data_IF_605724208391
#
_entry.id   IF_605724208391
#
_cell.length_a   1.000
_cell.length_b   1.000
_cell.length_c   1.000
_cell.angle_alpha   90.00
_cell.angle_beta   90.00
_cell.angle_gamma   90.00
#
_symmetry.space_group_name_H-M   'P 1'
#
loop_
_entity.id
_entity.type
_entity.pdbx_description
1 polymer ?
#
# COMPACT_ATOMS: atom_id res chain seq x y z
N UNK A 1 -12.35 -26.67 -15.91
CA UNK A 1 -13.06 -26.20 -17.42
C UNK A 1 -14.22 -24.99 -16.91
N UNK A 2 -14.53 -23.92 -17.79
CA UNK A 2 -15.34 -22.86 -17.91
C UNK A 2 -16.71 -24.41 -18.16
N UNK A 3 -17.78 -24.01 -17.82
CA UNK A 3 -18.90 -24.18 -17.94
C UNK A 3 -20.06 -23.06 -18.62
N UNK A 4 -20.34 -23.03 -19.76
CA UNK A 4 -21.02 -21.86 -20.19
C UNK A 4 -22.75 -22.38 -20.74
N UNK A 5 -23.26 -22.22 -20.15
CA UNK A 5 -24.94 -22.23 -20.57
C UNK A 5 -25.18 -20.97 -21.76
N UNK A 6 -25.77 -22.15 -22.58
CA UNK A 6 -26.31 -22.32 -23.75
C UNK A 6 -27.62 -22.32 -24.11
N UNK A 7 -28.07 -20.69 -24.51
CA UNK A 7 -29.92 -20.65 -24.29
C UNK A 7 -29.84 -20.58 -25.96
N UNK A 8 -31.60 -21.03 -26.21
CA UNK A 8 -32.10 -20.51 -27.62
C UNK A 8 -33.25 -19.50 -27.10
N UNK A 9 -33.25 -18.53 -28.00
CA UNK A 9 -34.39 -17.79 -28.08
C UNK A 9 -34.74 -16.94 -29.29
N UNK A 10 -36.01 -16.94 -29.23
CA UNK A 10 -36.62 -16.48 -30.84
C UNK A 10 -37.42 -15.15 -29.95
N UNK A 11 -36.97 -13.88 -30.52
CA UNK A 11 -37.11 -12.89 -31.01
C UNK A 11 -38.08 -12.12 -31.85
N UNK A 12 -38.91 -11.66 -32.50
CA UNK A 12 -39.77 -11.19 -33.23
C UNK A 12 -39.61 -11.92 -34.82
N UNK A 13 -39.36 -13.49 -34.58
CA UNK A 13 -39.73 -14.41 -35.34
C UNK A 13 -38.01 -14.59 -35.97
N UNK A 14 -37.10 -14.24 -34.94
CA UNK A 14 -35.65 -14.83 -35.69
C UNK A 14 -35.16 -15.42 -34.13
N UNK A 15 -34.75 -16.55 -34.37
CA UNK A 15 -33.65 -17.24 -33.11
C UNK A 15 -32.42 -16.91 -33.13
N UNK A 16 -32.09 -16.72 -32.09
CA UNK A 16 -30.15 -16.21 -31.85
C UNK A 16 -30.05 -17.20 -29.99
N UNK A 17 -29.16 -17.53 -30.27
CA UNK A 17 -28.13 -17.92 -29.31
C UNK A 17 -27.38 -17.37 -27.95
N UNK A 18 -28.12 -17.23 -27.00
CA UNK A 18 -27.52 -16.51 -25.79
C UNK A 18 -26.38 -17.57 -24.77
N UNK A 19 -24.79 -17.15 -25.21
CA UNK A 19 -24.04 -17.84 -24.08
C UNK A 19 -23.77 -17.16 -22.54
N UNK A 20 -24.11 -17.18 -21.90
CA UNK A 20 -23.71 -17.09 -20.37
C UNK A 20 -22.64 -17.29 -19.64
N UNK A 21 -21.55 -16.72 -19.03
CA UNK A 21 -20.50 -17.54 -19.10
C UNK A 21 -20.36 -16.50 -17.27
N UNK A 22 -20.08 -17.34 -16.38
CA UNK A 22 -20.33 -17.16 -14.96
C UNK A 22 -18.73 -16.34 -14.94
N UNK A 23 -18.92 -15.18 -14.39
CA UNK A 23 -17.00 -15.02 -13.95
C UNK A 23 -16.32 -15.62 -13.06
N UNK A 24 -15.30 -16.46 -13.13
CA UNK A 24 -14.26 -17.15 -12.68
C UNK A 24 -13.86 -16.76 -11.33
N UNK A 25 -13.70 -17.12 -9.93
CA UNK A 25 -13.28 -17.25 -9.20
C UNK A 25 -11.47 -17.56 -9.40
N UNK A 26 -11.20 -17.88 -10.10
CA UNK A 26 -9.99 -18.85 -10.54
C UNK A 26 -9.20 -18.24 -11.37
N UNK A 27 -7.57 -17.46 -11.53
CA UNK A 27 -6.86 -17.42 -13.37
C UNK A 27 -7.21 -18.67 -14.23
N UNK A 28 -7.76 -18.45 -15.42
CA UNK A 28 -7.96 -19.57 -16.35
C UNK A 28 -6.71 -18.98 -17.14
N UNK A 29 -6.11 -19.91 -17.71
CA UNK A 29 -5.09 -19.48 -18.76
C UNK A 29 -5.31 -20.29 -20.06
N UNK A 30 -5.57 -19.79 -21.17
CA UNK A 30 -5.80 -20.60 -22.46
C UNK A 30 -4.25 -20.56 -23.41
N UNK A 31 -4.31 -21.87 -23.27
CA UNK A 31 -3.03 -22.59 -24.25
C UNK A 31 -1.84 -21.56 -23.21
N UNK A 32 -1.64 -21.84 -22.01
CA UNK A 32 -0.68 -21.82 -21.33
C UNK A 32 -0.88 -20.23 -20.64
N UNK A 33 -1.48 -19.15 -21.66
CA UNK A 33 -1.33 -17.84 -21.27
C UNK A 33 -2.26 -17.44 -20.83
N UNK A 34 -2.31 -16.21 -19.66
CA UNK A 34 -3.31 -15.51 -19.17
C UNK A 34 -3.87 -14.17 -20.23
N UNK A 35 -4.50 -14.25 -20.40
CA UNK A 35 -5.32 -13.13 -20.99
C UNK A 35 -5.96 -11.70 -20.54
N UNK A 36 -6.32 -10.34 -20.43
CA UNK A 36 -7.34 -9.21 -20.35
C UNK A 36 -7.63 -8.98 -21.09
N UNK A 37 -8.96 -8.84 -21.36
CA UNK A 37 -9.69 -8.14 -22.09
C UNK A 37 -10.26 -6.62 -21.56
N UNK A 38 -9.60 -5.50 -22.05
CA UNK A 38 -9.91 -4.38 -21.92
C UNK A 38 -10.92 -3.90 -23.39
N UNK A 39 -12.38 -3.30 -22.77
CA UNK A 39 -12.88 -2.93 -23.88
C UNK A 39 -12.97 -4.44 -25.23
N UNK A 40 -12.55 -4.09 -26.70
CA UNK A 40 -13.09 -4.94 -27.44
C UNK A 40 -11.62 -5.71 -27.72
N UNK A 41 -10.38 -5.57 -26.81
CA UNK A 41 -9.23 -5.61 -27.16
C UNK A 41 -8.84 -6.97 -26.23
N UNK A 42 -8.28 -7.36 -26.65
CA UNK A 42 -7.60 -8.91 -25.78
C UNK A 42 -5.76 -8.37 -25.44
N UNK A 43 -5.69 -8.53 -24.02
CA UNK A 43 -3.76 -8.17 -23.72
C UNK A 43 -3.61 -9.43 -23.19
N UNK A 44 -2.32 -9.70 -23.49
CA UNK A 44 -1.86 -10.97 -22.38
C UNK A 44 -1.16 -10.61 -21.64
N UNK A 45 -2.08 -11.03 -20.50
CA UNK A 45 -0.54 -10.70 -19.12
C UNK A 45 0.44 -11.36 -18.96
N UNK A 46 1.75 -10.48 -18.75
CA UNK A 46 3.09 -11.08 -18.12
C UNK A 46 3.34 -10.27 -17.57
N UNK A 47 4.42 -10.92 -16.71
CA UNK A 47 5.53 -10.43 -15.31
C UNK A 47 4.71 -9.93 -14.42
N UNK A 48 5.15 -8.14 -13.72
CA UNK A 48 4.22 -7.77 -12.85
C UNK A 48 2.99 -8.23 -12.61
N UNK A 49 2.40 -7.90 -13.87
CA UNK A 49 0.89 -7.27 -14.11
C UNK A 49 0.17 -8.66 -14.45
N UNK A 50 0.77 -10.18 -14.82
CA UNK A 50 -0.07 -11.79 -14.35
C UNK A 50 -0.03 -12.29 -12.69
N UNK A 51 1.37 -11.02 -12.36
CA UNK A 51 1.24 -11.42 -10.98
C UNK A 51 0.31 -10.97 -10.25
N UNK A 52 -0.04 -9.58 -9.88
CA UNK A 52 -1.10 -8.82 -9.47
C UNK A 52 -2.20 -9.46 -9.65
N UNK A 53 -2.49 -9.85 -11.32
CA UNK A 53 -3.69 -10.60 -11.24
C UNK A 53 -4.25 -12.06 -10.85
N UNK A 54 -2.75 -12.39 -10.48
CA UNK A 54 -3.46 -14.15 -10.04
C UNK A 54 -3.37 -13.68 -8.50
N UNK A 55 -2.90 -12.65 -7.99
CA UNK A 55 -3.13 -12.39 -6.56
C UNK A 55 -4.54 -11.25 -6.13
N UNK A 56 -5.05 -10.83 -7.04
CA UNK A 56 -6.13 -10.00 -6.89
C UNK A 56 -7.29 -11.24 -6.97
N UNK A 57 -6.97 -12.38 -8.14
CA UNK A 57 -8.12 -13.43 -8.39
C UNK A 57 -8.57 -13.97 -6.93
N UNK A 58 -6.92 -14.22 -6.41
CA UNK A 58 -6.91 -15.57 -5.08
C UNK A 58 -7.78 -14.34 -3.81
N UNK A 59 -8.05 -13.49 -4.04
CA UNK A 59 -8.30 -12.28 -2.88
C UNK A 59 -7.37 -12.07 -2.10
N UNK A 60 -6.40 -11.88 -2.28
CA UNK A 60 -4.80 -11.39 -2.26
C UNK A 60 -3.97 -10.11 -2.07
N UNK A 61 -3.82 -9.19 -1.74
CA UNK A 61 -2.95 -8.01 -2.37
C UNK A 61 -1.58 -8.50 -2.01
N UNK A 62 -0.79 -8.00 -2.17
CA UNK A 62 1.28 -8.22 -2.30
C UNK A 62 1.49 -7.76 -0.80
N UNK A 63 1.12 -7.29 -0.22
CA UNK A 63 1.07 -6.91 1.60
C UNK A 63 0.77 -8.21 2.04
N UNK A 64 -0.07 -8.77 1.94
CA UNK A 64 -0.31 -10.19 2.37
C UNK A 64 0.40 -11.10 2.57
N UNK A 65 1.31 -11.53 1.58
CA UNK A 65 1.99 -12.17 0.58
C UNK A 65 3.19 -12.73 1.74
N UNK A 66 3.35 -13.59 2.36
CA UNK A 66 4.52 -14.46 3.30
C UNK A 66 5.92 -13.97 2.75
N UNK A 67 6.52 -13.66 3.40
CA UNK A 67 7.75 -13.48 3.03
C UNK A 67 8.81 -14.60 3.72
N UNK A 68 9.04 -15.44 3.10
CA UNK A 68 10.19 -16.64 3.56
C UNK A 68 11.45 -16.45 4.03
N UNK A 69 11.86 -15.20 3.36
CA UNK A 69 12.81 -14.78 4.14
C UNK A 69 13.41 -13.79 5.10
N UNK A 70 12.47 -13.23 5.53
CA UNK A 70 12.12 -12.65 6.96
C UNK A 70 11.89 -13.27 7.99
N UNK A 71 11.95 -13.16 9.32
CA UNK A 71 12.18 -13.35 11.18
C UNK A 71 11.73 -12.34 11.58
N UNK A 72 11.24 -12.53 12.86
CA UNK A 72 11.18 -11.88 13.58
C UNK A 72 12.13 -10.92 14.25
N UNK A 73 13.49 -10.95 13.98
CA UNK A 73 15.18 -10.53 14.14
C UNK A 73 14.59 -9.19 13.18
N UNK A 74 14.35 -9.23 12.23
CA UNK A 74 14.47 -8.44 11.25
C UNK A 74 13.47 -7.13 11.17
N UNK A 75 12.33 -7.27 12.51
CA UNK A 75 11.84 -6.34 13.12
C UNK A 75 11.96 -5.34 13.78
N UNK A 76 12.07 -4.33 14.34
CA UNK A 76 12.08 -3.28 14.88
C UNK A 76 10.99 -2.85 15.75
N UNK A 77 11.39 -3.49 17.23
CA UNK A 77 10.82 -3.68 18.30
C UNK A 77 10.28 -1.75 18.82
N UNK A 78 10.90 -0.93 18.52
CA UNK A 78 10.82 0.56 18.88
C UNK A 78 9.76 1.23 17.85
N UNK A 79 9.73 0.25 16.67
CA UNK A 79 8.49 1.20 15.66
C UNK A 79 7.49 0.46 16.26
N UNK A 80 7.48 -0.67 16.74
CA UNK A 80 5.98 -1.68 17.65
C UNK A 80 5.77 -0.91 18.61
N UNK A 81 6.68 -0.61 19.29
CA UNK A 81 6.18 0.70 20.74
C UNK A 81 5.48 1.67 20.22
N UNK A 82 6.07 2.38 19.43
CA UNK A 82 5.72 3.68 19.25
C UNK A 82 4.21 3.48 18.29
N UNK A 83 3.90 2.78 17.65
CA UNK A 83 2.81 2.64 17.06
C UNK A 83 1.78 1.95 18.01
N UNK A 84 2.13 1.29 19.17
CA UNK A 84 1.07 1.01 20.13
C UNK A 84 0.41 2.31 20.95
N UNK A 85 1.76 2.77 21.25
CA UNK A 85 2.16 3.78 21.99
C UNK A 85 1.00 4.85 21.67
N UNK A 86 1.28 5.39 20.26
CA UNK A 86 0.01 6.26 19.73
C UNK A 86 -0.86 5.82 19.36
N UNK A 87 -0.89 4.33 19.12
CA UNK A 87 -2.70 4.27 18.94
C UNK A 87 -3.77 3.87 20.18
N UNK A 88 -2.55 3.33 20.94
CA UNK A 88 -3.74 3.63 22.62
C UNK A 88 -4.05 4.59 23.12
N UNK A 89 -2.91 6.20 22.54
CA UNK A 89 -3.18 7.39 23.11
C UNK A 89 -4.59 7.46 22.57
N UNK A 90 -4.92 7.15 20.94
CA UNK A 90 -5.59 7.63 20.21
C UNK A 90 -6.95 6.40 20.30
N UNK A 91 -6.89 5.54 21.42
CA UNK A 91 -8.33 4.81 21.69
C UNK A 91 -8.62 3.83 20.47
N UNK A 92 -7.89 3.45 19.27
CA UNK A 92 -7.93 2.44 18.59
C UNK A 92 -6.98 1.52 18.74
N UNK A 93 -6.40 0.28 19.54
CA UNK A 93 -5.58 0.14 20.14
C UNK A 93 -5.84 -0.05 21.84
N UNK A 94 -6.20 -1.47 22.16
CA UNK A 94 -6.20 -1.77 23.24
C UNK A 94 -4.92 -1.59 24.02
N UNK A 95 -5.22 -1.46 25.56
CA UNK A 95 -4.24 -1.13 26.31
C UNK A 95 -3.32 -2.44 26.42
N UNK A 96 -3.93 -3.81 26.76
CA UNK A 96 -3.45 -5.19 27.37
C UNK A 96 -2.08 -5.49 26.19
N UNK A 97 -2.16 -4.90 24.84
CA UNK A 97 -1.10 -5.00 23.82
C UNK A 97 -0.11 -4.43 24.29
N UNK A 98 -0.32 -3.46 24.97
CA UNK A 98 1.38 -2.41 25.75
C UNK A 98 2.35 -3.43 25.95
N UNK A 99 2.31 -4.58 26.44
CA UNK A 99 3.32 -5.65 27.22
C UNK A 99 3.21 -7.20 26.44
N UNK A 100 2.62 -6.92 24.92
CA UNK A 100 2.50 -8.33 24.33
C UNK A 100 4.02 -8.59 23.80
N UNK A 101 4.04 -9.43 23.63
CA UNK A 101 5.44 -9.86 22.58
C UNK A 101 5.15 -9.68 21.36
N UNK A 102 6.72 -8.74 20.86
CA UNK A 102 6.59 -8.78 19.38
C UNK A 102 5.77 -9.56 18.22
N UNK A 103 5.40 -10.70 18.62
CA UNK A 103 5.05 -12.16 17.68
C UNK A 103 3.44 -11.90 18.12
N UNK A 104 3.12 -11.54 19.22
CA UNK A 104 1.72 -11.30 19.60
C UNK A 104 1.16 -10.73 18.74
N UNK A 105 1.96 -9.16 19.34
CA UNK A 105 1.54 -7.80 18.13
C UNK A 105 1.32 -7.94 16.95
N UNK A 106 2.36 -8.72 16.04
CA UNK A 106 1.99 -8.82 15.09
C UNK A 106 0.79 -9.66 14.58
N UNK A 107 1.00 -11.14 15.10
CA UNK A 107 -0.26 -11.70 15.31
C UNK A 107 -1.45 -11.01 15.52
N UNK A 108 -1.94 -10.49 15.95
CA UNK A 108 -3.02 -10.04 16.60
C UNK A 108 -3.35 -8.77 15.48
N UNK A 109 -2.21 -8.05 14.53
CA UNK A 109 -2.88 -7.32 13.49
C UNK A 109 -2.59 -8.10 12.20
N UNK A 110 -3.01 -9.54 12.23
CA UNK A 110 -2.49 -10.40 10.93
C UNK A 110 -2.03 -10.17 10.21
N UNK A 111 -0.82 -10.06 10.81
CA UNK A 111 0.63 -9.50 10.22
C UNK A 111 1.59 -11.10 9.92
N UNK A 112 1.48 -11.96 10.31
CA UNK A 112 2.01 -13.58 10.45
C UNK A 112 0.85 -13.94 9.98
N UNK A 113 1.12 -15.50 9.06
CA UNK A 113 0.34 -16.26 8.23
C UNK A 113 0.17 -17.58 9.16
N UNK A 114 -0.27 -18.72 8.85
CA UNK A 114 -1.65 -19.77 9.37
C UNK A 114 0.52 -20.86 9.63
N UNK A 115 1.33 -20.53 8.73
CA UNK A 115 2.44 -21.22 8.78
C UNK A 115 3.45 -20.53 9.70
N UNK A 116 3.53 -19.45 9.95
CA UNK A 116 4.08 -18.51 11.01
C UNK A 116 5.17 -17.90 10.52
N UNK A 117 4.85 -17.38 8.76
CA UNK A 117 5.98 -16.18 8.42
C UNK A 117 4.70 -15.21 8.59
N UNK A 118 5.71 -14.34 8.23
CA UNK A 118 5.90 -12.75 8.47
C UNK A 118 5.76 -12.26 6.83
N UNK A 119 4.14 -11.57 6.70
CA UNK A 119 3.59 -10.93 5.44
C UNK A 119 4.52 -9.39 4.93
N UNK A 120 4.45 -9.68 3.96
CA UNK A 120 5.13 -8.34 3.37
C UNK A 120 4.68 -7.17 4.64
N UNK A 121 3.91 -6.74 4.65
CA UNK A 121 3.05 -5.82 5.46
C UNK A 121 3.73 -5.36 6.64
N UNK A 122 4.27 -6.61 7.54
CA UNK A 122 5.04 -6.80 8.82
C UNK A 122 6.37 -6.10 8.34
N UNK A 123 7.12 -6.43 7.50
CA UNK A 123 8.92 -5.70 6.68
C UNK A 123 8.44 -4.87 6.88
N UNK A 124 7.03 -4.09 5.97
CA UNK A 124 6.94 -2.63 6.07
C UNK A 124 6.88 -1.64 6.64
N UNK A 125 5.85 -2.21 7.33
CA UNK A 125 5.34 -1.67 8.84
C UNK A 125 6.64 -1.09 9.78
N UNK A 126 7.60 -2.76 10.17
CA UNK A 126 7.88 -2.61 11.31
C UNK A 126 9.61 -3.08 11.16
N UNK A 127 9.83 -3.25 9.69
CA UNK A 127 11.26 -3.65 9.61
C UNK A 127 12.26 -2.76 10.20
N UNK A 128 13.53 -3.45 10.66
CA UNK A 128 14.52 -2.80 10.79
C UNK A 128 15.01 -2.03 9.38
N UNK A 129 15.02 -3.29 8.52
CA UNK A 129 15.87 -2.82 6.89
C UNK A 129 14.59 -2.81 5.88
N UNK A 130 13.88 -2.21 5.24
CA UNK A 130 13.13 -3.08 4.07
C UNK A 130 13.48 -2.97 3.08
N UNK A 131 14.34 -2.00 2.92
CA UNK A 131 15.21 -1.79 1.51
C UNK A 131 16.27 -3.37 1.43
N UNK A 132 16.25 -4.10 2.20
CA UNK A 132 16.66 -5.71 1.97
C UNK A 132 15.86 -6.26 1.45
N UNK A 133 14.88 -6.63 1.66
CA UNK A 133 13.47 -7.18 1.18
C UNK A 133 12.75 -6.44 0.05
N UNK A 134 12.95 -5.19 -0.03
CA UNK A 134 12.14 -4.35 -1.26
C UNK A 134 12.88 -2.74 -1.37
N UNK A 135 13.86 -3.15 -2.69
CA UNK A 135 14.90 -2.29 -2.64
C UNK A 135 14.32 -0.53 -3.56
N UNK A 136 13.36 -1.18 -3.44
CA UNK A 136 12.47 0.32 -4.21
C UNK A 136 11.15 1.01 -3.10
N UNK A 137 11.71 0.37 -2.07
CA UNK A 137 10.69 1.33 -0.81
C UNK A 137 11.28 2.54 -0.05
N UNK A 138 10.88 3.59 -0.57
CA UNK A 138 11.42 5.01 -0.07
C UNK A 138 10.65 5.61 -0.43
N UNK A 139 10.39 6.77 0.42
CA UNK A 139 9.36 8.30 -0.22
C UNK A 139 10.36 9.06 -0.46
N UNK A 140 10.10 9.89 -1.41
CA UNK A 140 10.69 10.87 -2.27
C UNK A 140 9.79 12.09 -2.02
N UNK A 141 10.20 13.29 -1.46
CA UNK A 141 9.91 15.00 -1.49
C UNK A 141 10.34 15.41 -2.46
N UNK A 142 9.85 16.43 -2.98
CA UNK A 142 10.18 17.83 -3.80
C UNK A 142 9.60 18.50 -3.83
N UNK A 143 10.74 19.81 -3.59
CA UNK A 143 10.21 21.53 -4.11
C UNK A 143 10.45 22.03 -5.55
N UNK A 144 9.41 21.98 -5.90
CA UNK A 144 9.63 22.32 -7.80
C UNK A 144 9.11 24.07 -7.90
N UNK A 145 9.83 24.61 -8.68
CA UNK A 145 10.02 26.31 -8.50
C UNK A 145 8.85 26.62 -9.71
N UNK A 146 8.65 27.32 -10.50
CA UNK A 146 7.89 27.56 -11.75
C UNK A 146 7.32 26.47 -12.73
N UNK A 147 7.82 25.58 -12.53
CA UNK A 147 7.22 24.29 -13.56
C UNK A 147 7.86 22.83 -13.04
N UNK A 148 7.19 22.09 -13.75
CA UNK A 148 7.68 20.68 -13.24
C UNK A 148 9.08 20.27 -13.52
N UNK A 149 9.88 20.82 -14.35
CA UNK A 149 11.45 20.66 -14.66
C UNK A 149 12.07 21.80 -13.50
N UNK A 150 11.66 22.41 -13.15
CA UNK A 150 12.49 23.10 -12.36
C UNK A 150 12.78 22.95 -10.87
N UNK A 151 13.08 21.50 -10.76
CA UNK A 151 13.36 20.76 -9.26
C UNK A 151 14.38 21.64 -8.59
N UNK A 152 13.86 22.15 -7.68
CA UNK A 152 14.98 23.26 -6.58
C UNK A 152 16.11 22.65 -5.20
N UNK A 153 14.80 21.74 -4.95
CA UNK A 153 15.52 20.23 -4.08
C UNK A 153 14.34 19.07 -3.69
N UNK A 154 15.18 18.29 -3.24
CA UNK A 154 15.07 16.70 -3.16
C UNK A 154 15.23 16.08 -1.41
N UNK A 155 14.42 15.37 -1.04
CA UNK A 155 15.05 14.30 -0.27
C UNK A 155 14.29 12.71 -0.50
N UNK A 156 15.14 12.09 0.02
CA UNK A 156 14.47 10.37 -0.43
C UNK A 156 14.99 10.33 1.32
N UNK A 157 13.58 9.61 1.24
CA UNK A 157 13.71 9.00 2.99
C UNK A 157 13.39 7.49 3.02
N UNK A 158 14.19 6.41 3.54
CA UNK A 158 14.10 5.18 3.87
C UNK A 158 13.83 4.63 5.32
N UNK A 159 13.69 3.65 5.23
CA UNK A 159 13.08 2.88 6.52
C UNK A 159 11.47 1.91 6.72
N UNK A 160 11.11 1.82 7.45
CA UNK A 160 9.86 1.56 7.54
C UNK A 160 8.54 2.53 7.71
N UNK A 161 7.50 2.12 7.23
CA UNK A 161 6.46 3.39 6.97
C UNK A 161 6.18 3.77 8.27
N UNK A 162 6.53 3.64 9.49
CA UNK A 162 6.03 4.16 10.36
C UNK A 162 7.38 5.18 10.41
N UNK A 163 8.47 5.14 10.66
CA UNK A 163 9.61 6.03 10.62
C UNK A 163 9.48 6.84 9.67
N UNK A 164 9.25 6.46 8.71
CA UNK A 164 8.98 7.41 7.06
C UNK A 164 8.07 8.40 7.37
N UNK A 165 6.87 8.21 7.78
CA UNK A 165 5.53 8.84 7.97
C UNK A 165 6.18 10.29 8.90
N UNK A 166 6.90 9.73 9.98
CA UNK A 166 7.28 10.98 11.13
C UNK A 166 8.20 11.81 10.13
N UNK A 167 9.48 11.18 9.88
CA UNK A 167 10.17 11.99 8.74
C UNK A 167 9.61 12.70 7.65
N UNK A 168 8.77 12.33 7.16
CA UNK A 168 7.84 13.25 6.06
C UNK A 168 7.42 14.53 6.54
N UNK A 169 6.97 14.41 7.92
CA UNK A 169 5.99 15.18 8.35
C UNK A 169 7.24 16.50 8.85
N UNK A 170 8.24 16.17 9.61
CA UNK A 170 9.10 16.58 9.78
C UNK A 170 10.03 17.80 8.53
N UNK A 171 9.95 17.18 7.79
CA UNK A 171 10.74 17.34 6.32
C UNK A 171 9.89 18.29 5.64
N UNK A 172 8.69 18.16 6.06
CA UNK A 172 6.98 19.22 5.18
C UNK A 172 6.99 20.42 6.08
N UNK A 173 7.47 20.07 7.47
CA UNK A 173 6.83 21.59 8.27
C UNK A 173 8.40 22.17 8.63
N UNK A 174 9.27 21.53 8.57
CA UNK A 174 10.97 22.26 8.74
C UNK A 174 11.86 22.96 7.27
N UNK A 175 11.32 22.22 5.83
CA UNK A 175 11.95 22.75 5.14
C UNK A 175 10.70 22.84 3.54
N UNK A 176 9.77 22.21 3.62
CA UNK A 176 8.88 22.18 2.21
C UNK A 176 7.89 23.04 2.05
N UNK A 177 7.40 23.34 3.74
CA UNK A 177 6.07 24.36 3.56
C UNK A 177 7.11 25.30 4.12
N UNK A 178 6.59 26.55 3.16
CA UNK A 178 7.04 28.27 3.78
C UNK A 178 6.20 28.78 4.19
N UNK A 179 6.77 29.27 5.35
CA UNK A 179 6.06 30.38 6.34
C UNK A 179 6.36 31.76 6.38
N UNK A 180 5.31 32.32 5.06
CA UNK A 180 5.58 33.86 4.76
C UNK A 180 4.87 34.45 6.23
N UNK A 181 6.24 35.27 6.50
CA UNK A 181 6.20 36.19 7.29
C UNK A 181 5.57 37.52 6.77
N UNK A 182 4.06 37.80 7.88
CA UNK A 182 3.47 38.64 7.39
C UNK A 182 3.42 39.77 8.61
N UNK A 183 3.77 41.25 8.57
CA UNK A 183 3.64 41.75 9.80
C UNK A 183 2.52 42.63 9.49
N UNK A 184 1.96 42.49 10.23
CA UNK A 184 0.74 43.75 10.81
C UNK A 184 1.18 45.03 11.89
N UNK A 185 1.03 45.85 11.33
CA UNK A 185 1.90 46.60 12.75
C UNK A 185 3.59 46.75 12.98
N UNK A 186 3.43 46.37 14.47
CA UNK A 186 4.46 45.74 15.04
C UNK A 186 4.28 44.39 15.21
N UNK A 187 2.96 43.66 14.98
CA UNK A 187 2.79 41.91 15.18
C UNK A 187 3.47 41.07 13.88
N UNK A 188 4.20 40.01 14.19
CA UNK A 188 4.73 39.09 13.55
C UNK A 188 3.71 38.55 13.17
N UNK A 189 3.20 37.65 11.83
CA UNK A 189 2.45 36.87 12.22
C UNK A 189 2.81 35.80 11.22
N UNK A 190 3.14 34.47 11.73
CA UNK A 190 3.89 33.31 10.71
C UNK A 190 2.45 32.33 10.36
N UNK A 191 2.22 32.04 9.48
CA UNK A 191 1.45 31.17 8.98
C UNK A 191 1.61 30.08 8.04
N UNK A 192 2.14 28.95 8.23
CA UNK A 192 2.27 27.82 7.24
C UNK A 192 1.22 28.17 5.95
N UNK A 193 2.00 28.07 4.74
CA UNK A 193 1.39 27.67 3.28
C UNK A 193 0.31 26.88 3.48
N UNK A 194 0.30 25.57 3.58
CA UNK A 194 -0.35 25.14 3.53
C UNK A 194 -0.70 24.42 5.27
N UNK A 195 -2.31 24.71 5.99
CA UNK A 195 -2.36 24.19 7.30
C UNK A 195 -1.96 22.95 7.65
N UNK A 196 -1.40 22.68 8.84
CA UNK A 196 -1.21 21.86 9.47
C UNK A 196 -2.06 20.58 9.32
N UNK A 197 -3.71 21.01 9.37
CA UNK A 197 -4.89 19.86 9.37
C UNK A 197 -4.71 19.27 7.85
N UNK A 198 -4.06 19.75 7.23
CA UNK A 198 -4.45 19.54 5.57
C UNK A 198 -3.44 18.45 5.36
N UNK A 199 -2.20 18.67 5.66
CA UNK A 199 -1.18 17.75 5.60
C UNK A 199 -1.07 16.32 6.16
N UNK A 200 -2.22 15.87 7.73
CA UNK A 200 -2.30 14.91 8.30
C UNK A 200 -3.44 14.23 7.21
#
# INVERSE_FOLDING_TARGET
>A
GIVADVNLHTDDGLDYIEIVIEPSNIPIAYKGTYHYRSGSTKQELRGTALQQFILKKMGRSWDDVPNERATLDDIDRNAIDYFLRKGIEAQRIPDDLREASTKDVLDSLGLIDNDGYLKNAAILLFGKNPLRFFPSVAFKIGRFGKDEADLMFQDIIEGNIIQMADRVMELLQGKYLVSPVRFEGMQRYETLEIHGDVAT
#
